data_IF_857748097858
#
_entry.id   IF_857748097858
#
_cell.length_a   1.000
_cell.length_b   1.000
_cell.length_c   1.000
_cell.angle_alpha   90.00
_cell.angle_beta   90.00
_cell.angle_gamma   90.00
#
_symmetry.space_group_name_H-M   'P 1'
#
loop_
_entity.id
_entity.type
_entity.pdbx_description
1 polymer ?
#
# COMPACT_ATOMS: atom_id res chain seq x y z
N UNK A 1 5.58 -41.78 -2.98
CA UNK A 1 5.36 -40.86 -3.48
C UNK A 1 4.13 -40.12 -3.19
N UNK A 2 4.37 -38.90 -2.48
CA UNK A 2 3.18 -38.34 -1.77
C UNK A 2 2.92 -37.31 -2.56
N UNK A 3 1.49 -37.56 -2.52
CA UNK A 3 0.69 -36.26 -3.22
C UNK A 3 0.81 -34.89 -2.96
N UNK A 4 0.52 -33.82 -3.57
CA UNK A 4 0.97 -32.53 -3.56
C UNK A 4 -0.54 -32.16 -3.03
N UNK A 5 -0.54 -31.73 -1.72
CA UNK A 5 -1.51 -31.05 -0.99
C UNK A 5 -1.64 -29.96 -1.94
N UNK A 6 -3.32 -29.49 -2.36
CA UNK A 6 -3.21 -28.37 -2.86
C UNK A 6 -3.31 -27.45 -1.85
N UNK A 7 -2.54 -26.30 -2.15
CA UNK A 7 -2.42 -24.90 -1.33
C UNK A 7 -3.43 -24.22 -1.77
N UNK A 8 -3.86 -23.93 -0.50
CA UNK A 8 -5.61 -23.10 -0.75
C UNK A 8 -5.20 -22.12 -0.98
N UNK A 9 -4.37 -21.07 -1.44
CA UNK A 9 -3.52 -20.14 -1.96
C UNK A 9 -3.60 -20.20 -3.37
N UNK A 10 -3.75 -21.10 -3.93
CA UNK A 10 -3.85 -21.16 -5.42
C UNK A 10 -5.02 -20.43 -6.26
N UNK A 11 -6.16 -21.03 -5.51
CA UNK A 11 -7.90 -20.42 -5.52
C UNK A 11 -8.44 -19.31 -4.79
N UNK A 12 -7.43 -18.81 -4.44
CA UNK A 12 -8.21 -17.74 -3.68
C UNK A 12 -7.74 -16.08 -4.34
N UNK A 13 -8.99 -15.65 -5.02
CA UNK A 13 -8.65 -13.89 -5.18
C UNK A 13 -8.35 -12.86 -4.22
N UNK A 14 -6.79 -12.42 -4.35
CA UNK A 14 -6.33 -11.96 -3.40
C UNK A 14 -6.53 -10.50 -3.73
N UNK A 15 -7.50 -9.86 -4.34
CA UNK A 15 -7.51 -8.61 -4.85
C UNK A 15 -8.29 -8.07 -3.56
N UNK A 16 -7.58 -6.90 -3.02
CA UNK A 16 -7.98 -5.84 -2.33
C UNK A 16 -9.18 -4.77 -3.04
N UNK A 17 -10.23 -5.18 -2.87
CA UNK A 17 -11.00 -4.00 -3.33
C UNK A 17 -10.94 -2.43 -3.34
N UNK A 18 -11.43 -1.73 -3.77
CA UNK A 18 -11.13 0.39 -3.60
C UNK A 18 -12.03 0.53 -2.13
N UNK A 19 -12.79 0.28 -2.33
CA UNK A 19 -13.99 -0.21 -0.94
C UNK A 19 -13.24 -0.07 0.84
N UNK A 20 -12.25 -1.88 0.33
CA UNK A 20 -11.89 -2.60 1.70
C UNK A 20 -10.59 -1.33 2.25
N UNK A 21 -10.14 -0.58 0.76
CA UNK A 21 -8.78 -0.22 0.94
C UNK A 21 -8.98 1.26 1.23
N UNK A 22 -10.44 2.02 1.15
CA UNK A 22 -10.89 3.24 2.22
C UNK A 22 -11.51 2.85 3.67
N UNK A 23 -12.03 2.10 3.73
CA UNK A 23 -12.36 1.40 4.77
C UNK A 23 -10.51 1.59 5.85
N UNK A 24 -9.76 0.82 5.01
CA UNK A 24 -8.43 1.13 6.18
C UNK A 24 -8.05 1.91 6.08
N UNK A 25 -8.01 3.10 5.25
CA UNK A 25 -7.69 4.20 5.47
C UNK A 25 -8.16 5.36 6.83
N UNK A 26 -9.35 4.71 6.82
CA UNK A 26 -10.98 5.83 7.04
C UNK A 26 -10.17 4.95 8.61
N UNK A 27 -10.25 4.01 9.09
CA UNK A 27 -9.62 3.46 10.27
C UNK A 27 -8.19 4.14 10.75
N UNK A 28 -7.26 3.97 10.11
CA UNK A 28 -6.22 4.98 10.37
C UNK A 28 -6.75 6.38 10.65
N UNK A 29 -7.44 7.04 10.03
CA UNK A 29 -7.84 8.28 10.41
C UNK A 29 -8.25 8.89 11.98
N UNK A 30 -8.56 7.89 12.22
CA UNK A 30 -9.02 7.75 14.13
C UNK A 30 -7.70 7.87 14.86
N UNK A 31 -6.50 7.50 14.15
CA UNK A 31 -5.32 7.51 14.97
C UNK A 31 -4.53 8.53 14.27
N UNK A 32 -4.86 10.39 14.65
CA UNK A 32 -4.45 11.16 13.84
C UNK A 32 -2.89 11.45 14.19
N UNK A 33 -2.00 10.66 15.49
CA UNK A 33 -0.57 10.68 15.93
C UNK A 33 -0.07 9.44 15.12
N UNK A 34 0.09 8.59 14.32
CA UNK A 34 0.19 7.70 13.43
C UNK A 34 0.54 8.14 12.44
N UNK A 35 -0.60 9.35 11.66
CA UNK A 35 -0.89 9.89 10.44
C UNK A 35 -0.21 10.93 10.20
N UNK A 36 0.06 11.15 8.80
CA UNK A 36 0.94 12.32 8.12
C UNK A 36 -0.57 13.12 8.46
N UNK A 37 -0.36 14.59 7.55
CA UNK A 37 -1.18 15.85 7.13
C UNK A 37 -2.27 15.21 5.68
N UNK A 38 -3.34 15.49 5.35
CA UNK A 38 -3.65 15.06 4.20
C UNK A 38 -2.37 15.59 3.22
N UNK A 39 -1.76 16.96 3.15
CA UNK A 39 -1.38 17.72 2.18
C UNK A 39 -0.15 16.51 1.74
N UNK A 40 0.52 15.86 2.93
CA UNK A 40 1.58 14.94 2.96
C UNK A 40 0.97 13.67 2.14
N UNK A 41 -0.09 13.74 2.63
CA UNK A 41 -0.70 12.04 2.07
C UNK A 41 -0.96 12.30 0.65
N UNK A 42 -1.62 13.33 -0.18
CA UNK A 42 -1.45 13.63 -1.30
C UNK A 42 -0.45 13.74 -2.03
N UNK A 43 0.32 13.82 -1.48
CA UNK A 43 1.85 14.45 -2.10
C UNK A 43 2.48 12.84 -2.28
N UNK A 44 2.18 12.08 -1.32
CA UNK A 44 2.94 10.90 -1.41
C UNK A 44 2.07 9.66 -2.27
N UNK A 45 0.70 10.21 -2.63
CA UNK A 45 0.05 9.33 -3.21
C UNK A 45 0.06 9.78 -5.08
N UNK A 46 0.42 11.10 -4.99
CA UNK A 46 0.47 11.18 -6.74
C UNK A 46 2.25 10.77 -6.96
N UNK A 47 3.19 10.90 -5.61
CA UNK A 47 4.60 10.23 -6.02
C UNK A 47 4.14 8.61 -6.45
N UNK A 48 3.00 7.85 -5.88
CA UNK A 48 2.91 6.34 -6.10
C UNK A 48 2.44 6.60 -7.28
N UNK A 49 1.50 7.04 -7.67
CA UNK A 49 0.35 7.21 -8.92
C UNK A 49 1.20 7.16 -10.34
N UNK A 50 2.49 7.86 -10.57
CA UNK A 50 3.71 7.92 -10.84
C UNK A 50 4.68 7.03 -10.93
N UNK A 51 4.90 5.74 -10.36
CA UNK A 51 5.39 5.06 -10.05
C UNK A 51 5.74 3.77 -11.29
N UNK A 52 6.43 3.49 -11.71
CA UNK A 52 6.34 2.09 -12.72
C UNK A 52 6.53 1.17 -12.07
N UNK A 53 6.82 1.25 -10.59
CA UNK A 53 6.69 -0.01 -9.72
C UNK A 53 5.15 0.22 -9.24
N UNK A 54 4.18 0.29 -9.37
CA UNK A 54 2.54 0.66 -9.01
C UNK A 54 2.03 -0.41 -9.79
N UNK A 55 1.76 -1.48 -9.32
CA UNK A 55 0.88 -2.74 -9.47
C UNK A 55 -0.79 -2.59 -9.20
N UNK A 56 -1.10 -3.20 -10.10
CA UNK A 56 -2.60 -2.86 -9.80
C UNK A 56 -3.63 -1.53 -9.81
N UNK A 57 -3.14 -0.76 -9.80
CA UNK A 57 -3.05 0.42 -9.52
C UNK A 57 -3.01 1.07 -7.86
N UNK A 58 -2.74 -0.01 -7.01
CA UNK A 58 -2.68 0.32 -5.17
C UNK A 58 -1.57 -0.13 -4.85
N UNK A 59 -0.55 -1.38 -5.55
CA UNK A 59 -0.21 -1.78 -4.72
C UNK A 59 1.55 -1.64 -5.27
N UNK A 60 2.54 -1.53 -3.83
CA UNK A 60 3.90 -1.51 -4.20
C UNK A 60 4.48 -2.73 -4.60
N UNK A 61 5.48 -2.94 -5.78
CA UNK A 61 5.89 -4.15 -5.89
C UNK A 61 7.11 -4.08 -5.01
N UNK A 62 7.47 -2.89 -4.61
CA UNK A 62 8.96 -3.12 -3.87
C UNK A 62 8.53 -3.39 -2.42
N UNK A 63 7.55 -3.36 -2.02
CA UNK A 63 7.42 -3.66 -0.25
C UNK A 63 5.71 -5.03 -0.32
N UNK A 64 5.32 -4.98 -1.00
CA UNK A 64 3.70 -5.76 -1.13
C UNK A 64 2.41 -4.65 -0.41
N UNK A 65 2.81 -3.58 0.15
CA UNK A 65 2.49 -2.73 0.58
C UNK A 65 1.08 -1.86 -0.29
N UNK A 66 -0.37 -2.05 0.53
CA UNK A 66 -1.16 -0.67 -0.63
C UNK A 66 -0.96 0.70 -0.15
N UNK A 67 -0.57 1.33 -1.31
CA UNK A 67 0.03 2.25 -0.79
C UNK A 67 -0.49 3.44 -0.15
N UNK A 68 -2.06 3.67 -0.35
CA UNK A 68 -3.02 4.79 0.05
C UNK A 68 -2.86 4.69 1.65
N UNK A 69 -2.74 2.89 2.03
CA UNK A 69 -2.48 2.63 3.51
C UNK A 69 -1.35 3.38 3.73
N UNK A 70 -0.15 2.60 2.95
CA UNK A 70 1.42 3.26 3.79
C UNK A 70 1.75 4.60 3.16
N UNK A 71 0.84 5.42 2.71
CA UNK A 71 1.49 6.83 2.64
C UNK A 71 0.74 7.39 3.70
N UNK A 72 -0.43 7.16 4.43
CA UNK A 72 -0.80 7.73 5.92
C UNK A 72 -0.76 7.09 6.91
N UNK A 73 0.71 6.76 6.55
CA UNK A 73 1.29 6.24 8.16
C UNK A 73 2.40 7.49 8.61
N UNK A 74 2.90 8.18 8.98
CA UNK A 74 3.81 8.93 9.45
C UNK A 74 5.08 8.33 9.54
N UNK A 75 5.63 7.08 9.83
CA UNK A 75 6.74 6.50 10.39
C UNK A 75 6.91 6.00 9.14
N UNK A 76 6.38 5.84 8.22
CA UNK A 76 6.89 5.21 7.00
C UNK A 76 7.31 6.48 5.62
N UNK A 77 8.48 5.64 4.87
CA UNK A 77 9.06 5.97 3.91
C UNK A 77 8.99 4.85 2.44
N UNK A 78 8.68 5.49 1.34
CA UNK A 78 8.59 4.92 0.29
C UNK A 78 9.72 4.09 0.00
N UNK A 79 9.87 2.61 -0.14
CA UNK A 79 11.14 1.34 -0.14
C UNK A 79 11.44 1.41 -1.23
N UNK A 80 11.48 2.77 -2.35
CA UNK A 80 12.07 2.40 -3.57
C UNK A 80 13.56 2.39 -3.49
N UNK A 81 14.21 1.29 -4.06
CA UNK A 81 15.47 0.49 -3.70
C UNK A 81 16.48 2.06 -4.82
N UNK A 82 16.53 2.96 -5.39
CA UNK A 82 17.27 4.45 -5.45
C UNK A 82 16.57 5.34 -4.20
N UNK A 83 16.23 5.36 -3.20
CA UNK A 83 15.67 5.96 -2.21
C UNK A 83 14.19 6.87 -2.43
N UNK A 84 14.05 7.13 -1.48
CA UNK A 84 12.33 7.58 -1.61
C UNK A 84 11.86 8.76 -2.12
N UNK A 85 10.61 7.84 -3.04
CA UNK A 85 10.11 8.97 -4.03
C UNK A 85 8.72 9.73 -3.53
N UNK A 86 9.01 9.98 -2.40
CA UNK A 86 8.10 10.65 -1.50
C UNK A 86 8.83 11.74 -1.10
N UNK A 87 8.53 13.46 -1.22
CA UNK A 87 8.94 13.83 -0.68
C UNK A 87 8.88 14.11 1.09
N UNK A 88 9.55 14.63 1.65
CA UNK A 88 9.40 14.93 2.95
C UNK A 88 8.54 15.56 4.00
#
# INVERSE_FOLDING_TARGET
MSTPSSCKGCSADVHVTQEQIENMVRKLARFPDACVTDDVYENRLSACSACPSLQYGTTCAHCGCVVQVRAKFLDRTCPAPGGSRWAG
#
